data_IF_410042341867
#
_entry.id   IF_410042341867
#
_cell.length_a   1.000
_cell.length_b   1.000
_cell.length_c   1.000
_cell.angle_alpha   90.00
_cell.angle_beta   90.00
_cell.angle_gamma   90.00
#
_symmetry.space_group_name_H-M   'P 1'
#
loop_
_entity.id
_entity.type
_entity.pdbx_description
1 polymer ?
#
# COMPACT_ATOMS: atom_id res chain seq x y z
N UNK A 1 -6.36 -15.23 -3.94
CA UNK A 1 -5.39 -14.08 -2.99
C UNK A 1 -3.45 -14.81 -3.37
N UNK A 2 -3.26 -13.73 -3.49
CA UNK A 2 -1.94 -13.95 -4.24
C UNK A 2 -1.12 -13.70 -2.69
N UNK A 3 -0.82 -13.02 -1.81
CA UNK A 3 -0.63 -13.04 -0.38
C UNK A 3 -1.40 -13.57 0.61
N UNK A 4 -0.63 -13.58 1.60
CA UNK A 4 -1.07 -14.35 2.98
C UNK A 4 -1.89 -13.31 3.90
N UNK A 5 -3.21 -13.37 3.76
CA UNK A 5 -4.13 -12.45 4.82
C UNK A 5 -3.37 -11.72 5.47
N UNK A 6 -3.07 -12.04 6.56
CA UNK A 6 -2.07 -11.80 7.19
C UNK A 6 -0.97 -10.92 7.07
N UNK A 7 -0.54 -10.71 6.15
CA UNK A 7 0.44 -10.03 5.76
C UNK A 7 -0.28 -8.53 4.93
N UNK A 8 -1.25 -8.92 4.14
CA UNK A 8 -1.86 -7.92 3.65
C UNK A 8 -2.85 -6.80 5.12
N UNK A 9 -3.01 -7.24 6.14
CA UNK A 9 -3.35 -6.70 6.99
C UNK A 9 -2.95 -5.56 7.65
N UNK A 10 -1.65 -6.71 8.27
CA UNK A 10 0.13 -5.84 8.14
C UNK A 10 0.27 -4.88 7.81
N UNK A 11 0.28 -4.73 6.83
CA UNK A 11 1.05 -3.94 6.24
C UNK A 11 -0.96 -2.78 5.92
N UNK A 12 -1.74 -3.24 5.90
CA UNK A 12 -2.98 -1.97 5.88
C UNK A 12 -2.87 -1.54 7.65
N UNK A 13 -2.79 -2.21 8.62
CA UNK A 13 -2.56 -1.45 9.70
C UNK A 13 -1.58 -0.53 9.86
N UNK A 14 -1.02 -0.07 9.36
CA UNK A 14 0.46 0.80 9.34
C UNK A 14 0.04 2.25 8.94
N UNK A 15 -1.16 2.54 7.94
CA UNK A 15 -1.55 3.12 7.03
C UNK A 15 -2.49 3.78 7.96
N UNK A 16 -1.71 5.36 7.90
CA UNK A 16 -1.95 6.20 8.68
C UNK A 16 -3.94 6.72 8.13
N UNK A 17 -4.82 6.51 8.63
CA UNK A 17 -5.88 6.64 8.11
C UNK A 17 -6.61 8.01 8.21
N UNK A 18 -6.70 8.63 9.47
CA UNK A 18 -7.70 9.43 10.12
C UNK A 18 -6.62 10.81 9.25
N UNK A 19 -5.40 10.66 9.08
CA UNK A 19 -4.04 11.78 8.27
C UNK A 19 -4.68 11.93 6.51
N UNK A 20 -5.09 10.77 6.12
CA UNK A 20 -4.77 10.39 4.44
C UNK A 20 -6.04 10.33 4.07
N UNK A 21 -7.63 10.20 4.97
CA UNK A 21 -8.90 10.10 4.70
C UNK A 21 -9.30 11.66 4.70
N UNK A 22 -8.53 12.25 5.08
CA UNK A 22 -8.59 13.99 4.85
C UNK A 22 -8.50 14.90 3.74
N UNK A 23 -8.67 15.44 2.98
CA UNK A 23 -7.98 15.95 1.73
C UNK A 23 -7.20 17.40 2.36
N UNK A 24 -7.39 18.22 3.33
CA UNK A 24 -6.54 18.75 3.74
C UNK A 24 -5.38 18.64 4.61
N UNK A 25 -5.61 17.68 5.67
CA UNK A 25 -4.23 16.52 6.33
C UNK A 25 -3.47 16.02 5.21
N UNK A 26 -4.49 15.26 4.24
CA UNK A 26 -3.84 14.73 3.77
C UNK A 26 -2.43 15.29 3.07
N UNK A 27 -2.70 16.93 2.10
CA UNK A 27 -1.83 18.17 1.74
C UNK A 27 -0.82 18.39 2.93
N UNK A 28 -1.33 18.79 3.83
CA UNK A 28 -0.44 19.05 5.36
C UNK A 28 0.58 17.88 5.70
N UNK A 29 0.31 16.74 5.70
CA UNK A 29 1.11 15.32 5.53
C UNK A 29 1.94 15.47 5.02
N UNK A 30 1.76 15.35 3.18
CA UNK A 30 2.85 15.37 2.60
C UNK A 30 3.45 16.91 2.57
N UNK A 31 3.19 18.08 2.86
CA UNK A 31 3.78 19.19 3.04
C UNK A 31 5.17 18.84 4.51
N UNK A 32 4.56 18.32 5.59
CA UNK A 32 5.31 17.76 6.73
C UNK A 32 6.50 16.61 6.04
N UNK A 33 6.25 15.46 5.85
CA UNK A 33 7.09 14.41 4.69
C UNK A 33 8.11 15.38 3.99
N UNK A 34 7.79 16.10 3.02
CA UNK A 34 8.51 16.90 1.94
C UNK A 34 9.44 18.14 2.51
N UNK A 35 9.18 18.33 3.91
CA UNK A 35 9.89 19.17 4.81
C UNK A 35 11.44 18.31 5.19
N UNK A 36 10.44 17.30 5.83
CA UNK A 36 11.55 16.46 6.93
C UNK A 36 12.65 16.01 6.01
N UNK A 37 12.49 15.21 4.65
CA UNK A 37 13.02 14.50 3.12
C UNK A 37 13.95 15.89 2.81
N UNK A 38 13.62 17.61 3.04
CA UNK A 38 14.73 18.32 2.42
C UNK A 38 15.42 18.34 3.67
N UNK A 39 15.40 18.44 4.94
CA UNK A 39 15.99 18.55 6.31
C UNK A 39 17.11 17.70 5.95
N UNK A 40 16.70 16.30 5.74
CA UNK A 40 17.32 14.92 5.97
C UNK A 40 17.88 14.51 4.73
N UNK A 41 17.90 15.59 3.77
CA UNK A 41 18.90 15.16 2.31
C UNK A 41 19.64 13.91 1.87
N UNK A 42 20.56 14.24 2.86
CA UNK A 42 21.99 13.85 3.30
C UNK A 42 22.42 12.70 3.50
N UNK A 43 21.03 12.63 4.08
CA UNK A 43 20.80 11.28 4.92
C UNK A 43 20.05 10.02 4.23
N UNK A 44 19.11 10.49 3.55
CA UNK A 44 18.07 9.80 2.86
C UNK A 44 18.91 8.19 2.28
N UNK A 45 20.01 8.74 1.47
CA UNK A 45 20.38 7.07 1.48
C UNK A 45 21.21 6.51 2.19
N UNK A 46 21.42 7.07 3.22
CA UNK A 46 22.19 6.57 4.49
C UNK A 46 20.66 5.38 5.34
N UNK A 47 19.68 5.74 5.35
CA UNK A 47 19.01 5.00 5.84
C UNK A 47 18.48 3.91 5.53
N UNK A 48 18.10 2.86 6.40
CA UNK A 48 17.95 2.97 7.99
C UNK A 48 19.44 2.52 8.94
N UNK A 49 20.68 2.67 7.93
CA UNK A 49 21.70 2.70 8.89
C UNK A 49 21.81 3.95 9.86
N UNK A 50 21.43 4.79 9.16
CA UNK A 50 21.37 6.12 9.89
C UNK A 50 20.16 6.44 10.54
N UNK A 51 19.30 6.48 11.65
CA UNK A 51 18.22 6.42 11.83
C UNK A 51 17.88 8.03 12.30
N UNK A 52 16.97 8.61 12.20
CA UNK A 52 16.09 9.50 12.08
C UNK A 52 14.71 9.66 11.97
N UNK A 53 14.03 9.90 13.15
CA UNK A 53 12.36 9.33 13.15
C UNK A 53 11.70 10.44 12.31
N UNK A 54 12.29 11.62 11.39
CA UNK A 54 11.28 12.24 10.76
C UNK A 54 11.60 11.27 9.10
N UNK A 55 12.53 10.49 9.35
CA UNK A 55 12.76 9.75 8.04
C UNK A 55 11.99 7.61 8.18
N UNK A 56 11.54 7.63 9.17
CA UNK A 56 10.49 6.43 9.35
C UNK A 56 9.34 6.82 8.59
N UNK A 57 8.69 7.95 8.52
CA UNK A 57 7.33 8.28 7.61
C UNK A 57 8.11 7.92 6.10
N UNK A 58 9.38 8.66 5.82
CA UNK A 58 9.46 8.36 4.51
C UNK A 58 9.80 6.89 4.25
N UNK A 59 10.31 6.10 5.16
CA UNK A 59 10.40 4.59 4.84
C UNK A 59 9.10 3.81 4.96
N UNK A 60 8.52 4.12 5.64
CA UNK A 60 6.98 3.93 5.27
C UNK A 60 6.12 4.15 3.64
N UNK A 61 6.49 5.20 3.20
CA UNK A 61 5.78 5.63 2.44
C UNK A 61 6.92 4.84 0.94
N UNK A 62 8.33 4.16 1.22
CA UNK A 62 9.09 3.81 0.56
C UNK A 62 8.60 2.39 0.11
N UNK A 63 8.20 1.68 1.47
CA UNK A 63 7.33 0.53 1.60
C UNK A 63 6.78 0.22 0.79
N UNK A 64 5.30 1.33 0.94
CA UNK A 64 4.04 0.85 0.33
C UNK A 64 4.12 1.21 -1.17
N UNK A 65 5.06 2.62 -1.70
CA UNK A 65 5.81 2.31 -2.93
C UNK A 65 5.95 0.96 -3.83
N UNK A 66 7.62 0.66 -2.51
CA UNK A 66 7.54 -1.06 -3.22
C UNK A 66 6.45 -2.02 -3.49
N UNK A 67 6.05 -2.05 -2.19
CA UNK A 67 4.84 -3.42 -2.64
C UNK A 67 3.60 -3.15 -3.02
N UNK A 68 3.46 -1.70 -3.58
CA UNK A 68 2.10 -1.51 -4.88
C UNK A 68 2.31 -2.22 -5.58
N UNK A 69 1.74 -3.31 -6.23
CA UNK A 69 1.38 -4.36 -7.04
C UNK A 69 -0.29 -4.69 -7.30
N UNK A 70 -0.55 -4.97 -8.52
CA UNK A 70 -1.37 -5.50 -8.97
C UNK A 70 -2.54 -6.69 -7.91
N UNK A 71 -1.26 -7.53 -8.00
CA UNK A 71 -1.97 -8.81 -6.78
C UNK A 71 -2.30 -8.13 -5.66
N UNK A 72 -1.74 -7.33 -4.76
CA UNK A 72 -2.03 -6.66 -3.78
C UNK A 72 -3.10 -5.53 -4.04
N UNK A 73 -3.67 -4.79 -4.94
CA UNK A 73 -4.33 -4.63 -4.86
C UNK A 73 -6.12 -5.56 -4.84
N UNK A 74 -5.32 -6.52 -5.70
CA UNK A 74 -6.53 -7.17 -5.91
C UNK A 74 -6.75 -7.95 -4.39
N UNK A 75 -6.20 -8.15 -4.07
CA UNK A 75 -6.05 -9.27 -2.20
C UNK A 75 -6.69 -8.17 -1.46
N UNK A 76 -6.05 -6.81 -0.82
CA UNK A 76 -6.68 -5.43 -0.70
C UNK A 76 -8.39 -5.65 -0.68
N UNK A 77 -8.47 -5.57 -2.24
CA UNK A 77 -9.95 -5.86 -2.46
C UNK A 77 -10.85 -6.32 -1.98
N UNK A 78 -10.20 -7.51 -2.00
CA UNK A 78 -11.12 -9.05 -1.43
C UNK A 78 -11.17 -8.90 0.05
N UNK A 79 -9.91 -9.05 0.99
CA UNK A 79 -9.52 -8.81 2.50
C UNK A 79 -10.46 -7.31 3.06
N UNK A 80 -10.38 -6.22 2.39
CA UNK A 80 -10.85 -5.25 3.16
C UNK A 80 -11.83 -4.55 2.02
N UNK A 81 -12.75 -5.20 2.11
CA UNK A 81 -13.82 -4.95 1.12
C UNK A 81 -14.83 -3.49 1.61
N UNK A 82 -13.99 -2.59 2.01
CA UNK A 82 -14.67 -1.16 2.70
C UNK A 82 -13.98 0.24 1.94
N UNK A 83 -14.22 1.01 2.84
CA UNK A 83 -13.90 1.65 2.02
C UNK A 83 -12.23 2.35 2.80
N UNK A 84 -11.94 1.70 3.87
CA UNK A 84 -10.42 1.56 4.22
C UNK A 84 -9.79 1.32 3.39
N UNK A 85 -10.12 -0.09 2.90
CA UNK A 85 -9.43 -0.55 1.76
C UNK A 85 -9.68 -0.11 0.33
N UNK A 86 -10.40 1.12 0.02
CA UNK A 86 -10.55 1.64 -1.21
C UNK A 86 -9.41 2.34 -0.86
N UNK A 87 -9.32 3.30 0.00
CA UNK A 87 -8.54 4.50 0.96
C UNK A 87 -7.44 4.06 0.39
N UNK A 88 -6.58 3.22 0.97
CA UNK A 88 -5.51 2.58 1.40
C UNK A 88 -4.95 2.03 -0.29
N UNK A 89 -5.97 1.48 -1.09
CA UNK A 89 -5.16 1.03 -2.67
C UNK A 89 -5.31 2.64 -3.64
N UNK A 90 -5.95 3.56 -3.34
CA UNK A 90 -6.10 4.94 -4.16
C UNK A 90 -4.68 5.61 -3.59
N UNK A 91 -3.94 5.36 -2.42
CA UNK A 91 -2.87 5.76 -2.12
C UNK A 91 -1.44 5.45 -2.60
N UNK A 92 -1.66 3.92 -2.43
CA UNK A 92 -0.41 2.87 -3.14
C UNK A 92 -1.07 3.40 -4.61
N UNK A 93 -1.65 3.39 -5.52
CA UNK A 93 -1.95 3.78 -6.73
C UNK A 93 -1.32 5.19 -7.11
N UNK A 94 -1.59 6.42 -5.97
CA UNK A 94 -0.54 7.62 -6.00
C UNK A 94 0.37 7.36 -6.07
N UNK A 95 0.63 6.96 -5.16
CA UNK A 95 2.68 6.92 -4.80
C UNK A 95 2.96 6.32 -6.03
N UNK A 96 2.67 4.87 -6.82
CA UNK A 96 3.49 4.71 -8.18
C UNK A 96 2.14 4.33 -9.26
N UNK A 97 2.12 5.68 -10.02
CA UNK A 97 1.14 5.74 -10.77
C UNK A 97 1.13 4.58 -12.32
N UNK A 98 1.42 3.76 -11.71
CA UNK A 98 1.20 2.70 -13.37
C UNK A 98 0.46 2.55 -13.92
N UNK A 99 0.40 2.24 -15.56
CA UNK A 99 -0.93 2.10 -15.90
C UNK A 99 -1.87 0.82 -15.32
N UNK A 100 -0.62 -0.30 -15.27
CA UNK A 100 -1.05 -1.23 -14.50
C UNK A 100 -2.25 -1.41 -13.31
N UNK A 101 -1.54 -0.17 -12.75
CA UNK A 101 -2.38 -0.10 -11.23
C UNK A 101 -3.25 0.73 -11.52
N UNK A 102 -3.34 1.97 -12.12
CA UNK A 102 -4.26 3.26 -12.44
C UNK A 102 -5.44 2.29 -13.62
N UNK A 103 -5.59 1.20 -13.58
CA UNK A 103 -6.53 0.37 -14.19
C UNK A 103 -7.65 0.01 -13.48
N UNK A 104 -7.11 -0.30 -11.82
CA UNK A 104 -8.34 -0.38 -10.88
C UNK A 104 -8.91 0.51 -10.33
N UNK A 105 -8.72 2.13 -10.92
CA UNK A 105 -9.42 3.58 -10.75
C UNK A 105 -11.06 3.04 -10.46
N UNK A 106 -11.46 2.40 -10.93
CA UNK A 106 -12.86 2.46 -10.72
C UNK A 106 -13.47 1.43 -9.83
N UNK A 107 -12.88 -0.03 -9.63
CA UNK A 107 -12.81 -0.69 -8.83
C UNK A 107 -12.62 0.01 -6.69
N UNK A 108 -11.47 0.96 -7.17
CA UNK A 108 -11.29 2.00 -6.13
C UNK A 108 -12.17 2.58 -5.80
N UNK A 109 -12.42 3.32 -6.89
CA UNK A 109 -14.03 4.72 -6.91
C UNK A 109 -14.96 4.01 -5.98
N UNK A 110 -15.39 2.91 -6.28
CA UNK A 110 -16.86 2.06 -6.43
C UNK A 110 -16.52 1.76 -4.41
N UNK A 111 -15.69 1.67 -3.57
CA UNK A 111 -15.14 1.35 -2.22
C UNK A 111 -15.25 3.09 -1.82
N UNK A 112 -14.68 4.16 -2.32
CA UNK A 112 -14.68 5.12 -1.61
C UNK A 112 -15.91 5.90 -1.10
N UNK A 113 -16.03 6.43 -0.09
CA UNK A 113 -17.21 7.28 0.50
C UNK A 113 -17.61 8.32 -0.07
N UNK A 114 -18.20 9.26 -0.34
CA UNK A 114 -18.48 10.54 -1.07
C UNK A 114 -17.62 11.73 -0.42
N UNK A 115 -17.24 11.68 1.14
CA UNK A 115 -16.35 12.39 0.99
C UNK A 115 -14.88 12.00 0.78
N UNK A 116 -14.52 11.05 -0.20
CA UNK A 116 -13.34 10.53 -0.10
C UNK A 116 -13.02 11.01 -1.73
N UNK A 117 -14.38 11.70 -2.58
CA UNK A 117 -14.56 12.17 -3.85
C UNK A 117 -13.71 12.85 -4.83
N UNK A 118 -12.68 13.63 -3.42
CA UNK A 118 -11.27 14.45 -4.13
C UNK A 118 -10.15 13.25 -4.38
N UNK A 119 -10.63 11.99 -3.50
CA UNK A 119 -9.47 10.88 -4.51
C UNK A 119 -9.96 10.49 -5.41
N UNK A 120 -11.02 10.18 -6.14
CA UNK A 120 -11.43 10.25 -7.66
C UNK A 120 -10.72 11.05 -8.21
N UNK A 121 -10.50 12.23 -8.26
CA UNK A 121 -10.26 13.29 -8.56
C UNK A 121 -8.54 13.50 -8.84
N UNK A 122 -7.76 12.62 -8.04
CA UNK A 122 -6.84 13.08 -8.01
C UNK A 122 -5.86 11.68 -8.56
N UNK A 123 -6.90 10.38 -8.52
CA UNK A 123 -6.45 9.08 -9.26
C UNK A 123 -6.33 9.84 -10.97
N UNK A 124 -7.69 10.46 -11.34
CA UNK A 124 -8.11 10.26 -12.68
C UNK A 124 -6.97 11.51 -13.26
N UNK A 125 -6.03 12.03 -12.34
CA UNK A 125 -5.41 13.44 -12.97
C UNK A 125 -4.18 12.05 -12.59
N UNK A 126 -3.86 11.67 -11.87
CA UNK A 126 -2.38 10.60 -12.25
C UNK A 126 -2.56 9.83 -13.41
N UNK A 127 -3.51 9.71 -13.87
CA UNK A 127 -3.73 8.43 -15.56
C UNK A 127 -3.31 10.04 -16.47
N UNK A 128 -4.13 11.24 -16.70
CA UNK A 128 -3.91 12.27 -17.21
C UNK A 128 -3.17 13.49 -16.57
N UNK A 129 -1.74 13.91 -16.66
CA UNK A 129 -1.45 14.95 -15.85
C UNK A 129 -1.82 15.77 -17.33
N UNK A 130 -2.39 16.50 -16.80
CA UNK A 130 -2.77 17.70 -18.32
C UNK A 130 -1.79 18.81 -17.36
N UNK A 131 -1.04 19.68 -18.80
CA UNK A 131 0.13 20.67 -18.02
C UNK A 131 -0.75 22.05 -17.56
N UNK A 132 -2.35 21.82 -17.22
CA UNK A 132 -3.00 23.45 -17.62
C UNK A 132 -3.12 23.60 -15.97
N UNK A 133 -3.40 22.89 -15.12
CA UNK A 133 -3.30 23.40 -13.75
C UNK A 133 -2.69 22.37 -12.99
N UNK A 134 -1.42 22.14 -12.64
CA UNK A 134 -0.88 21.54 -11.53
C UNK A 134 -1.20 21.81 -10.25
N UNK A 135 -2.27 21.04 -9.81
CA UNK A 135 -3.09 21.00 -8.35
C UNK A 135 -2.35 20.94 -7.21
N UNK A 136 -2.42 21.40 -5.90
CA UNK A 136 -1.44 21.30 -4.72
C UNK A 136 -0.96 19.96 -4.90
N UNK A 137 -1.68 19.01 -4.78
CA UNK A 137 -1.28 17.39 -4.72
C UNK A 137 0.06 16.56 -5.57
N UNK A 138 -0.40 17.05 -6.63
CA UNK A 138 0.41 16.69 -7.91
C UNK A 138 1.77 16.51 -7.82
N UNK A 139 2.50 18.54 -7.44
CA UNK A 139 3.44 18.90 -7.27
C UNK A 139 4.50 18.41 -6.15
N UNK A 140 3.07 17.67 -4.91
CA UNK A 140 3.98 17.35 -3.48
C UNK A 140 4.20 15.96 -4.11
N UNK A 141 3.03 14.64 -4.31
CA UNK A 141 3.20 13.60 -4.85
C UNK A 141 4.53 13.47 -5.65
N UNK A 142 4.76 14.69 -6.23
CA UNK A 142 5.76 14.37 -7.07
C UNK A 142 7.50 14.65 -6.50
N UNK A 143 7.71 15.62 -5.74
CA UNK A 143 8.80 16.25 -4.80
C UNK A 143 8.26 14.38 -3.78
N UNK A 144 7.58 14.28 -3.41
CA UNK A 144 7.33 13.09 -2.73
C UNK A 144 8.50 11.73 -3.57
N UNK A 145 7.41 11.36 -4.14
CA UNK A 145 8.49 10.20 -5.07
C UNK A 145 9.86 10.72 -5.53
N UNK A 146 10.55 11.80 -5.67
CA UNK A 146 11.56 11.97 -6.35
C UNK A 146 12.63 11.49 -4.99
N UNK A 147 12.02 11.90 -3.58
CA UNK A 147 12.63 12.17 -2.57
C UNK A 147 12.87 10.41 -2.13
N UNK A 148 11.58 9.87 -2.26
CA UNK A 148 11.77 8.46 -2.05
C UNK A 148 12.70 7.59 -3.39
N UNK A 149 13.26 7.99 -4.52
CA UNK A 149 14.13 6.98 -5.14
C UNK A 149 14.97 7.53 -4.81
N UNK A 150 15.72 8.58 -3.62
CA UNK A 150 16.69 8.43 -3.22
C UNK A 150 17.31 7.41 -2.04
N UNK A 151 16.06 6.99 -1.58
CA UNK A 151 16.32 6.29 -0.61
C UNK A 151 16.58 4.45 -1.18
N UNK A 152 16.86 3.66 0.32
CA UNK A 152 17.35 2.32 -0.28
C UNK A 152 16.00 1.41 -0.25
N UNK A 153 15.71 0.58 -1.42
CA UNK A 153 14.57 0.22 -0.78
C UNK A 153 14.48 -0.86 0.23
N UNK A 154 13.60 -0.63 1.13
CA UNK A 154 13.19 -1.24 2.50
C UNK A 154 13.75 -2.83 1.97
N UNK A 155 13.93 -3.69 2.77
CA UNK A 155 14.08 -4.75 3.07
C UNK A 155 12.41 -4.86 3.16
N UNK A 156 12.22 -5.91 2.09
CA UNK A 156 10.37 -5.50 1.49
C UNK A 156 9.76 -6.45 2.66
N UNK A 157 8.44 -6.00 3.21
CA UNK A 157 7.82 -6.61 4.29
C UNK A 157 7.22 -7.76 3.40
N UNK A 158 7.47 -8.78 3.70
CA UNK A 158 7.79 -10.01 2.81
C UNK A 158 6.63 -10.59 2.83
N UNK A 159 5.98 -10.08 1.85
CA UNK A 159 4.55 -10.14 1.68
C UNK A 159 4.34 -11.48 0.94
N UNK A 160 4.57 -12.61 2.05
CA UNK A 160 4.56 -14.44 1.61
C UNK A 160 3.37 -14.20 0.94
N UNK A 161 3.33 -15.47 -0.04
CA UNK A 161 3.02 -15.79 -1.28
C UNK A 161 2.07 -17.15 -0.81
N UNK A 162 0.48 -16.26 -0.61
CA UNK A 162 -0.33 -17.39 -0.63
C UNK A 162 0.21 -18.69 -1.40
N UNK A 163 0.13 -19.59 -0.62
CA UNK A 163 0.13 -20.92 -0.97
C UNK A 163 -1.33 -21.01 -1.85
N UNK A 164 -1.19 -21.00 -3.37
CA UNK A 164 -2.27 -21.56 -4.03
C UNK A 164 -2.56 -23.17 -3.71
N UNK A 165 -3.32 -22.87 -2.64
CA UNK A 165 -4.14 -24.46 -2.53
C UNK A 165 -4.75 -24.84 -3.51
N UNK A 166 -4.59 -26.06 -3.75
CA UNK A 166 -6.03 -26.52 -4.56
C UNK A 166 -7.32 -26.74 -3.53
N UNK A 167 -8.37 -26.66 -4.28
CA UNK A 167 -9.74 -27.02 -3.48
C UNK A 167 -9.36 -28.32 -2.44
N UNK A 168 -8.55 -29.44 -3.34
CA UNK A 168 -8.74 -30.65 -2.89
C UNK A 168 -7.98 -30.38 -1.48
N UNK A 169 -6.63 -29.96 -1.66
CA UNK A 169 -5.95 -29.52 -0.43
C UNK A 169 -6.34 -28.65 0.27
N UNK A 170 -6.77 -27.95 -0.03
CA UNK A 170 -8.03 -26.62 1.06
C UNK A 170 -9.07 -27.15 2.03
N UNK A 171 -9.28 -28.30 0.95
CA UNK A 171 -10.52 -29.86 1.72
C UNK A 171 -9.99 -30.31 2.70
N UNK A 172 -8.73 -30.99 2.55
CA UNK A 172 -7.65 -31.83 3.37
C UNK A 172 -7.32 -31.62 4.41
N UNK A 173 -6.37 -29.56 4.40
CA UNK A 173 -6.53 -28.88 5.27
C UNK A 173 -7.38 -29.00 6.31
N UNK A 174 -8.47 -28.72 6.02
CA UNK A 174 -9.64 -28.39 7.03
C UNK A 174 -10.55 -29.50 7.64
N UNK A 175 -10.58 -30.48 7.46
CA UNK A 175 -10.67 -31.85 7.35
C UNK A 175 -9.74 -32.10 8.44
N UNK A 176 -8.35 -31.83 8.13
CA UNK A 176 -6.96 -31.92 9.18
C UNK A 176 -6.90 -31.50 10.01
N UNK A 177 -7.59 -30.06 10.33
CA UNK A 177 -7.97 -29.12 10.85
C UNK A 177 -9.00 -29.55 12.25
N UNK A 178 -9.83 -30.29 11.67
CA UNK A 178 -11.27 -30.25 12.06
C UNK A 178 -11.32 -31.93 13.09
N UNK A 179 -10.34 -32.83 12.56
CA UNK A 179 -10.25 -33.92 12.80
C UNK A 179 -8.94 -34.26 14.16
N UNK A 180 -7.65 -32.99 13.84
CA UNK A 180 -6.33 -33.77 15.09
C UNK A 180 -6.15 -32.03 14.99
N UNK A 181 -6.86 -30.74 14.87
CA UNK A 181 -6.27 -28.95 15.19
C UNK A 181 -5.40 -28.58 14.38
N UNK A 182 -4.38 -27.65 15.38
CA UNK A 182 -3.25 -27.32 14.17
C UNK A 182 -2.23 -28.13 13.89
N UNK A 183 -1.86 -28.94 14.71
CA UNK A 183 -1.13 -30.00 14.99
C UNK A 183 -1.53 -30.91 13.18
N UNK A 184 -2.34 -31.52 13.06
CA UNK A 184 -2.87 -32.01 11.65
C UNK A 184 -3.08 -30.91 10.44
N UNK A 185 -3.04 -30.01 10.65
CA UNK A 185 -3.31 -28.52 10.10
C UNK A 185 -1.71 -28.29 9.22
N UNK A 186 -0.51 -28.61 9.91
CA UNK A 186 0.85 -28.46 9.52
C UNK A 186 1.24 -29.53 9.38
N UNK A 187 0.76 -31.07 9.58
CA UNK A 187 0.64 -31.68 8.75
C UNK A 187 0.44 -32.63 7.28
N UNK A 188 -0.38 -31.48 6.93
CA UNK A 188 -0.83 -31.93 5.67
C UNK A 188 -0.02 -30.36 4.90
N UNK A 189 0.20 -29.57 5.41
CA UNK A 189 0.48 -28.07 4.91
C UNK A 189 1.70 -28.64 4.22
N UNK A 190 2.76 -29.63 5.29
CA UNK A 190 4.24 -29.64 4.87
C UNK A 190 4.08 -30.82 4.02
N UNK A 191 3.46 -31.49 3.73
CA UNK A 191 3.60 -32.77 2.51
C UNK A 191 3.33 -32.32 1.07
N UNK A 192 4.99 -32.35 0.30
CA UNK A 192 5.22 -31.80 -0.65
C UNK A 192 3.77 -32.88 -1.87
#
# INVERSE_FOLDING_TARGET
MHYHQHDVIKVWERFPYETLGDAQKSLDYLDTVIQAGAAHRDTLAQYPTVRAEPLDEYYRLKLFQTIASNELLRDIAVTIDDWRGGLFMAWLVLLKPEPALLAHREAIAALLLPEHAWLKTWLHQAEQPTATEAQPHHSRLATIKAQLAAMPTPASLQLKPAVALDAEKLNALKQAYLQQGAAGFHSVLNQK
#
